data_IF_049816898882
#
_entry.id   IF_049816898882
#
_cell.length_a   1.000
_cell.length_b   1.000
_cell.length_c   1.000
_cell.angle_alpha   90.00
_cell.angle_beta   90.00
_cell.angle_gamma   90.00
#
_symmetry.space_group_name_H-M   'P 1'
#
loop_
_entity.id
_entity.type
_entity.pdbx_description
1 polymer ?
#
# COMPACT_ATOMS: atom_id res chain seq x y z
N UNK A 1 19.24 17.89 -7.81
CA UNK A 1 19.44 18.73 -6.78
C UNK A 1 19.98 17.74 -5.87
N UNK A 2 21.26 18.26 -5.75
CA UNK A 2 22.29 17.60 -4.43
C UNK A 2 21.46 17.22 -3.28
N UNK A 3 20.65 18.32 -3.23
CA UNK A 3 19.51 17.56 -1.50
C UNK A 3 18.73 16.12 -1.97
N UNK A 4 18.11 16.15 -3.35
CA UNK A 4 17.43 14.31 -3.75
C UNK A 4 18.75 13.42 -3.55
N UNK A 5 20.04 14.01 -4.18
CA UNK A 5 21.36 13.11 -4.36
C UNK A 5 21.50 12.69 -2.75
N UNK A 6 21.86 13.37 -1.62
CA UNK A 6 21.73 12.89 0.07
C UNK A 6 21.22 11.87 0.19
N UNK A 7 19.91 11.50 -0.38
CA UNK A 7 18.72 10.57 -0.05
C UNK A 7 19.11 9.11 -0.63
N UNK A 8 19.67 9.35 -1.84
CA UNK A 8 19.75 8.28 -2.38
C UNK A 8 20.85 7.71 -2.40
N UNK A 9 20.76 6.08 -2.01
CA UNK A 9 21.67 5.09 -1.48
C UNK A 9 21.61 3.70 -2.25
N UNK A 10 23.03 3.04 -2.51
CA UNK A 10 22.48 2.14 -3.36
C UNK A 10 23.47 1.03 -2.41
N UNK A 11 22.30 0.09 -2.20
CA UNK A 11 22.40 -1.60 -2.08
C UNK A 11 22.39 -2.80 -2.99
N UNK A 12 24.00 -3.71 -2.50
CA UNK A 12 24.19 -4.90 -3.40
C UNK A 12 23.62 -6.06 -2.54
N UNK A 13 22.59 -6.39 -3.28
CA UNK A 13 21.92 -7.59 -3.04
C UNK A 13 22.23 -9.21 -3.67
N UNK A 14 22.42 -9.98 -2.76
CA UNK A 14 22.78 -11.44 -3.51
C UNK A 14 21.24 -11.98 -4.40
N UNK A 15 21.55 -12.54 -5.47
CA UNK A 15 20.37 -12.45 -6.44
C UNK A 15 20.87 -13.93 -7.38
N UNK A 16 21.86 -14.94 -6.92
CA UNK A 16 22.53 -15.97 -7.40
C UNK A 16 21.21 -17.04 -7.56
N UNK A 17 20.64 -17.39 -6.38
CA UNK A 17 19.23 -18.46 -6.44
C UNK A 17 17.81 -17.91 -7.27
N UNK A 18 18.20 -16.61 -7.54
CA UNK A 18 17.14 -15.99 -8.45
C UNK A 18 17.28 -15.84 -10.19
N UNK A 19 15.94 -16.29 -10.67
CA UNK A 19 16.06 -16.25 -11.98
C UNK A 19 16.45 -15.06 -12.97
N UNK A 20 17.43 -14.66 -13.87
CA UNK A 20 17.81 -13.21 -14.57
C UNK A 20 16.65 -13.07 -15.52
N UNK A 21 16.29 -12.02 -15.63
CA UNK A 21 14.90 -11.34 -16.25
C UNK A 21 13.75 -11.32 -16.06
N UNK A 22 13.64 -11.84 -14.50
CA UNK A 22 12.12 -12.06 -14.08
C UNK A 22 12.18 -10.85 -12.80
N UNK A 23 10.41 -10.80 -12.73
CA UNK A 23 10.59 -9.63 -11.49
C UNK A 23 10.73 -9.79 -10.56
N UNK A 24 11.51 -9.26 -10.19
CA UNK A 24 11.63 -9.40 -8.15
C UNK A 24 11.83 -8.37 -7.36
N UNK A 25 10.71 -8.79 -6.01
CA UNK A 25 10.59 -7.28 -5.42
C UNK A 25 11.62 -7.29 -4.20
N UNK A 26 12.15 -6.26 -4.35
CA UNK A 26 13.51 -5.50 -3.95
C UNK A 26 12.19 -5.28 -1.69
N UNK A 27 12.81 -5.69 -0.84
CA UNK A 27 12.06 -5.33 0.51
C UNK A 27 13.53 -5.00 1.45
N UNK A 28 12.88 -4.56 2.71
CA UNK A 28 14.12 -4.01 3.55
C UNK A 28 13.56 -4.74 5.01
N UNK A 29 14.67 -5.57 5.94
CA UNK A 29 13.78 -6.25 6.73
C UNK A 29 14.36 -6.13 8.01
N UNK A 30 13.64 -5.53 9.10
CA UNK A 30 13.61 -5.16 10.32
C UNK A 30 14.68 -5.80 11.12
N UNK A 31 15.62 -5.86 11.63
CA UNK A 31 16.22 -6.60 12.45
C UNK A 31 15.83 -7.02 13.47
N UNK A 32 14.95 -6.35 14.31
CA UNK A 32 14.44 -6.81 15.59
C UNK A 32 13.35 -8.09 15.55
N UNK A 33 12.34 -7.36 14.45
CA UNK A 33 11.16 -8.15 14.33
C UNK A 33 10.86 -8.57 12.93
N UNK A 34 12.01 -8.74 12.21
CA UNK A 34 11.51 -9.97 11.11
C UNK A 34 10.95 -9.31 9.84
N UNK A 35 10.30 -8.33 10.01
CA UNK A 35 9.05 -8.04 9.60
C UNK A 35 9.83 -7.32 8.32
N UNK A 36 8.94 -7.29 7.03
CA UNK A 36 9.51 -7.23 5.47
C UNK A 36 8.66 -6.02 5.05
N UNK A 37 9.39 -5.43 4.55
CA UNK A 37 8.87 -4.16 3.95
C UNK A 37 9.08 -4.23 2.79
N UNK A 38 7.99 -3.54 1.99
CA UNK A 38 8.15 -3.57 -0.06
C UNK A 38 8.68 -2.70 -0.03
N UNK A 39 9.55 -2.49 -0.95
CA UNK A 39 9.96 -1.20 -1.34
C UNK A 39 10.11 -1.13 -2.97
N UNK A 40 9.96 -1.94 -3.72
CA UNK A 40 9.80 -1.90 -5.13
C UNK A 40 10.03 -3.16 -5.66
N UNK A 41 9.15 -3.41 -6.98
CA UNK A 41 9.05 -4.70 -7.94
C UNK A 41 8.92 -4.38 -9.40
N UNK A 42 10.53 -4.93 -9.87
CA UNK A 42 10.55 -5.18 -11.53
C UNK A 42 11.74 -6.02 -11.49
N UNK A 43 12.30 -5.38 -12.99
CA UNK A 43 13.08 -6.32 -13.59
C UNK A 43 14.62 -5.77 -13.46
N UNK A 44 14.97 -6.77 -12.77
CA UNK A 44 17.02 -6.62 -12.38
C UNK A 44 17.80 -6.53 -12.42
N UNK A 45 18.37 -6.10 -13.30
CA UNK A 45 19.97 -6.80 -13.92
C UNK A 45 20.68 -7.56 -13.12
N UNK A 46 21.48 -8.63 -12.86
CA UNK A 46 21.84 -9.41 -12.37
C UNK A 46 23.44 -8.99 -12.83
N UNK A 47 24.34 -8.85 -11.97
CA UNK A 47 25.80 -8.59 -12.53
C UNK A 47 26.52 -10.03 -12.69
N UNK A 48 27.83 -10.10 -12.89
CA UNK A 48 28.42 -11.45 -13.02
C UNK A 48 28.15 -11.94 -12.06
N UNK A 49 28.68 -11.53 -10.93
CA UNK A 49 29.06 -11.86 -9.37
C UNK A 49 27.44 -12.14 -8.83
N UNK A 50 26.57 -12.53 -9.29
CA UNK A 50 25.24 -12.89 -8.60
C UNK A 50 24.58 -11.58 -7.94
N UNK A 51 24.90 -10.39 -7.99
CA UNK A 51 24.43 -9.31 -7.08
C UNK A 51 23.71 -8.23 -7.89
N UNK A 52 22.89 -7.54 -7.71
CA UNK A 52 21.66 -6.05 -8.34
C UNK A 52 22.04 -5.23 -7.18
N UNK A 53 21.98 -4.26 -8.09
CA UNK A 53 22.36 -3.05 -7.51
C UNK A 53 21.26 -2.55 -7.18
N UNK A 54 20.66 -1.64 -6.34
CA UNK A 54 19.50 -1.03 -6.23
C UNK A 54 19.29 0.03 -5.26
N UNK A 55 18.68 1.08 -5.96
CA UNK A 55 18.37 2.34 -4.79
C UNK A 55 17.63 2.61 -3.93
N UNK A 56 17.83 2.95 -2.69
CA UNK A 56 17.47 2.87 -1.50
C UNK A 56 17.21 4.00 -0.77
N UNK A 57 16.38 4.65 0.21
CA UNK A 57 16.73 5.82 0.94
C UNK A 57 17.37 5.58 2.45
N UNK A 58 17.31 4.65 2.61
CA UNK A 58 18.10 4.26 3.79
C UNK A 58 18.97 3.05 4.01
N UNK A 59 19.98 2.96 4.74
CA UNK A 59 20.78 1.99 5.31
C UNK A 59 19.99 0.91 5.73
N UNK A 60 20.29 -0.17 5.87
CA UNK A 60 19.32 -1.37 5.76
C UNK A 60 19.78 -2.86 5.79
N UNK A 61 19.02 -3.45 6.20
CA UNK A 61 18.85 -5.22 5.70
C UNK A 61 18.40 -5.16 4.44
N UNK A 62 18.39 -5.95 3.00
CA UNK A 62 17.51 -5.62 1.99
C UNK A 62 18.11 -7.38 1.61
N UNK A 63 16.57 -7.75 1.03
CA UNK A 63 16.52 -9.03 0.03
C UNK A 63 15.96 -8.84 -0.55
N UNK A 64 16.06 -9.74 -1.84
CA UNK A 64 14.87 -10.06 -3.22
C UNK A 64 14.39 -10.82 -3.42
N UNK A 65 12.68 -10.62 -3.50
CA UNK A 65 11.83 -11.80 -3.62
C UNK A 65 11.33 -12.19 -4.57
N UNK A 66 11.35 -13.32 -4.69
CA UNK A 66 11.09 -14.38 -6.47
C UNK A 66 9.48 -13.65 -6.22
N UNK A 67 8.62 -14.18 -7.54
CA UNK A 67 7.26 -13.51 -7.41
C UNK A 67 6.84 -14.52 -6.62
N UNK A 68 6.34 -15.53 -6.70
CA UNK A 68 6.27 -16.42 -5.75
C UNK A 68 6.24 -15.72 -3.82
N UNK A 69 7.60 -15.53 -3.56
CA UNK A 69 6.89 -15.11 -2.21
C UNK A 69 7.08 -13.97 -1.90
N UNK A 70 6.89 -13.07 -3.06
CA UNK A 70 6.57 -11.89 -3.01
C UNK A 70 5.03 -12.05 -3.10
N UNK A 71 4.35 -12.68 -3.81
CA UNK A 71 2.76 -13.17 -3.63
C UNK A 71 2.42 -13.24 -2.17
N UNK A 72 2.99 -14.15 -1.51
CA UNK A 72 2.66 -14.63 -0.25
C UNK A 72 3.27 -13.69 1.17
N UNK A 73 3.84 -12.46 0.60
CA UNK A 73 4.46 -11.73 1.35
C UNK A 73 2.93 -10.23 1.47
N UNK A 74 2.82 -10.10 0.03
CA UNK A 74 1.20 -9.38 -0.47
C UNK A 74 0.18 -9.68 0.00
N UNK A 75 0.14 -11.02 -0.38
CA UNK A 75 -1.05 -11.76 -0.02
C UNK A 75 -1.24 -11.58 2.15
N UNK A 76 -0.32 -11.87 2.67
CA UNK A 76 -0.33 -11.43 4.16
C UNK A 76 -0.94 -10.15 4.83
N UNK A 77 0.21 -9.19 3.65
CA UNK A 77 -0.18 -7.72 4.49
C UNK A 77 -1.56 -7.19 3.91
N UNK A 78 -2.45 -7.77 2.79
CA UNK A 78 -3.64 -7.42 2.00
C UNK A 78 -4.64 -8.03 3.16
N UNK A 79 -4.32 -9.20 3.42
CA UNK A 79 -5.36 -9.39 4.53
C UNK A 79 -5.75 -8.42 5.42
N UNK A 80 -4.51 -7.90 6.32
CA UNK A 80 -5.05 -7.31 7.56
C UNK A 80 -5.50 -5.93 7.11
N UNK A 81 -5.78 -5.63 5.33
CA UNK A 81 -6.40 -4.30 4.95
C UNK A 81 -8.17 -4.44 4.94
N UNK A 82 -8.61 -3.95 6.05
CA UNK A 82 -10.02 -4.09 6.57
C UNK A 82 -10.53 -2.47 7.15
N UNK A 83 -11.28 -2.72 7.07
CA UNK A 83 -12.15 -0.71 8.09
C UNK A 83 -12.66 -1.60 8.87
N UNK A 84 -12.95 -0.67 10.06
CA UNK A 84 -13.12 -0.89 10.91
C UNK A 84 -15.04 -0.52 11.31
N UNK A 85 -15.78 -0.28 10.28
CA UNK A 85 -16.82 0.20 10.00
C UNK A 85 -17.10 -0.22 8.66
N UNK A 86 -18.07 -1.60 8.03
CA UNK A 86 -18.42 -1.65 7.00
C UNK A 86 -20.05 -0.84 6.45
N UNK A 87 -20.67 -0.54 7.70
CA UNK A 87 -21.85 0.45 7.90
C UNK A 87 -21.41 1.68 8.39
N UNK A 88 -21.60 2.21 8.38
CA UNK A 88 -22.17 3.59 9.07
C UNK A 88 -23.46 4.69 8.32
N UNK A 89 -24.39 5.41 9.51
CA UNK A 89 -25.05 6.01 9.26
C UNK A 89 -24.12 7.48 9.82
N UNK A 90 -24.84 8.55 9.23
CA UNK A 90 -24.47 9.92 9.22
C UNK A 90 -25.65 11.12 9.11
N UNK A 91 -25.71 11.56 9.67
CA UNK A 91 -26.70 12.65 9.30
C UNK A 91 -26.13 13.70 8.27
N UNK A 92 -27.61 14.24 7.56
CA UNK A 92 -27.15 15.25 6.26
C UNK A 92 -26.34 16.43 7.07
N UNK A 93 -25.53 16.65 6.45
CA UNK A 93 -24.50 18.18 6.76
C UNK A 93 -23.58 17.37 7.27
N UNK A 94 -23.28 16.40 7.98
CA UNK A 94 -22.32 15.69 8.92
C UNK A 94 -21.35 15.40 8.62
N UNK A 95 -20.27 15.13 9.07
CA UNK A 95 -18.71 14.58 8.68
C UNK A 95 -18.25 13.28 9.21
N UNK A 96 -18.20 12.04 8.39
CA UNK A 96 -17.31 11.14 9.19
C UNK A 96 -15.99 11.11 8.39
N UNK A 97 -15.19 10.15 8.54
CA UNK A 97 -13.84 9.27 8.45
C UNK A 97 -13.69 7.89 7.98
N UNK A 98 -13.11 7.51 7.01
CA UNK A 98 -12.86 6.01 6.67
C UNK A 98 -11.83 6.06 7.80
N UNK A 99 -11.64 4.99 8.81
CA UNK A 99 -10.76 4.59 9.71
C UNK A 99 -10.50 2.62 9.15
N UNK A 100 -9.57 2.53 9.05
CA UNK A 100 -8.53 0.97 9.04
C UNK A 100 -8.84 0.28 10.42
N UNK A 101 -9.26 -1.03 10.48
CA UNK A 101 -9.53 -1.45 11.62
C UNK A 101 -7.75 -2.32 11.98
N UNK A 102 -6.86 -2.22 11.47
CA UNK A 102 -5.83 -2.24 12.23
C UNK A 102 -4.74 -1.28 11.32
N UNK A 103 -3.87 -1.12 11.99
CA UNK A 103 -3.08 0.29 11.44
C UNK A 103 -1.66 -0.49 10.33
N UNK A 104 -1.99 0.31 9.29
CA UNK A 104 -1.48 -0.28 8.31
C UNK A 104 0.10 0.20 8.17
N UNK A 105 0.89 -0.46 7.79
CA UNK A 105 2.64 0.06 7.72
C UNK A 105 2.75 0.70 6.92
N UNK A 106 1.95 1.63 6.82
CA UNK A 106 2.53 3.20 5.06
C UNK A 106 3.51 3.23 4.36
N UNK A 107 4.88 2.26 5.29
CA UNK A 107 5.56 2.09 4.21
C UNK A 107 5.39 1.06 3.19
N UNK A 108 4.81 0.21 3.37
CA UNK A 108 4.25 -0.97 2.20
C UNK A 108 3.35 -0.15 0.82
N UNK A 109 2.47 0.29 1.35
CA UNK A 109 1.65 1.28 0.68
C UNK A 109 2.54 2.40 -0.30
N UNK A 110 1.88 2.01 -1.52
CA UNK A 110 2.47 3.41 -2.73
C UNK A 110 0.96 3.94 -3.16
N UNK A 111 -0.47 3.63 -2.66
CA UNK A 111 -1.43 5.18 -2.70
C UNK A 111 -2.50 4.16 -2.31
N UNK A 112 -3.62 5.06 -1.38
CA UNK A 112 -4.68 4.80 -1.05
C UNK A 112 -5.85 5.60 -2.31
N UNK A 113 -6.85 4.83 -2.56
CA UNK A 113 -7.89 5.79 -3.75
C UNK A 113 -9.19 5.48 -2.67
N UNK A 114 -9.45 6.43 -2.23
CA UNK A 114 -11.46 6.73 -2.07
C UNK A 114 -11.90 7.41 -2.88
N UNK A 115 -13.48 6.34 -3.36
CA UNK A 115 -14.25 7.17 -4.24
C UNK A 115 -16.14 6.74 -3.56
N UNK A 116 -16.86 7.68 -4.38
CA UNK A 116 -17.81 7.61 -3.70
C UNK A 116 -19.02 7.31 -4.74
N UNK A 117 -19.58 6.19 -4.44
CA UNK A 117 -20.71 5.62 -5.56
C UNK A 117 -21.79 6.67 -5.79
N UNK A 118 -22.24 7.77 -4.90
CA UNK A 118 -22.80 8.76 -4.94
C UNK A 118 -22.54 9.92 -4.61
N UNK A 119 -21.58 10.61 -5.30
CA UNK A 119 -21.48 12.10 -4.81
C UNK A 119 -22.45 13.01 -4.43
N UNK A 120 -23.94 12.76 -4.75
CA UNK A 120 -24.76 13.88 -4.36
C UNK A 120 -25.06 13.22 -2.69
N UNK A 121 -24.69 12.06 -2.51
CA UNK A 121 -25.31 11.66 -1.25
C UNK A 121 -24.23 12.18 -0.48
N UNK A 122 -22.44 11.55 -0.78
CA UNK A 122 -21.77 11.58 0.19
C UNK A 122 -20.25 11.90 -0.50
N UNK A 123 -19.41 12.71 -0.50
CA UNK A 123 -18.51 12.92 -1.21
C UNK A 123 -17.11 12.33 -0.04
N UNK A 124 -15.98 12.12 -0.68
CA UNK A 124 -14.97 11.59 0.02
C UNK A 124 -13.83 12.01 -0.24
N UNK A 125 -12.97 12.76 0.20
CA UNK A 125 -11.47 13.35 -0.33
C UNK A 125 -10.33 12.30 -0.64
N UNK A 126 -9.69 12.69 -0.62
CA UNK A 126 -8.08 11.94 -0.98
C UNK A 126 -7.82 11.26 0.45
N UNK A 127 -7.99 12.18 1.40
CA UNK A 127 -8.01 11.54 3.27
C UNK A 127 -8.69 10.45 3.47
N UNK A 128 -9.88 10.18 3.18
CA UNK A 128 -11.23 9.53 3.51
C UNK A 128 -11.76 10.20 4.54
N UNK A 129 -11.89 12.04 4.29
CA UNK A 129 -12.72 12.47 4.76
C UNK A 129 -14.05 12.84 3.83
N UNK A 130 -15.11 12.24 4.78
CA UNK A 130 -16.64 11.58 3.95
C UNK A 130 -17.28 13.15 4.36
N UNK A 131 -18.43 13.70 3.79
CA UNK A 131 -19.29 14.61 4.15
C UNK A 131 -20.26 14.29 3.82
N UNK A 132 -21.62 14.26 4.82
CA UNK A 132 -23.06 13.75 3.93
C UNK A 132 -23.42 14.82 3.60
N UNK A 133 -23.75 14.60 2.69
CA UNK A 133 -24.92 15.93 1.67
C UNK A 133 -26.21 15.88 1.37
N UNK A 134 -26.92 14.65 1.27
CA UNK A 134 -28.07 14.50 1.06
C UNK A 134 -28.36 13.52 1.66
N UNK A 135 -29.90 13.22 2.04
CA UNK A 135 -30.77 11.57 2.33
C UNK A 135 -30.16 10.36 1.13
N UNK A 136 -30.10 9.44 1.48
CA UNK A 136 -30.35 8.38 0.79
C UNK A 136 -28.86 7.48 1.29
N UNK A 137 -28.03 6.55 0.25
CA UNK A 137 -27.23 5.36 0.68
C UNK A 137 -26.58 5.37 -0.58
N UNK A 138 -25.21 4.94 -0.31
CA UNK A 138 -23.64 5.61 -0.88
C UNK A 138 -23.03 4.40 -0.36
N UNK A 139 -21.97 3.85 -1.13
CA UNK A 139 -20.60 3.07 -0.91
C UNK A 139 -19.49 3.55 -1.06
N UNK A 140 -18.69 4.04 0.19
CA UNK A 140 -17.49 4.30 -0.15
C UNK A 140 -16.33 3.31 -0.64
N UNK A 141 -15.79 3.13 -1.75
CA UNK A 141 -14.87 2.26 -1.92
C UNK A 141 -13.27 3.16 -1.60
N UNK A 142 -12.60 2.10 -1.18
CA UNK A 142 -11.58 2.03 -0.31
C UNK A 142 -10.25 1.04 -1.39
N UNK A 143 -9.71 1.47 -1.79
CA UNK A 143 -8.28 0.63 -2.88
C UNK A 143 -6.85 1.05 -2.49
N UNK A 144 -6.50 0.06 -1.82
CA UNK A 144 -5.17 0.11 -1.48
C UNK A 144 -4.33 -0.34 -1.94
N UNK A 145 -3.05 0.37 -2.72
CA UNK A 145 -2.20 0.06 -3.40
C UNK A 145 -1.01 -0.48 -3.10
N UNK A 146 -0.16 -1.45 -2.85
CA UNK A 146 1.38 -2.00 -2.34
C UNK A 146 1.90 -1.24 -3.55
N UNK A 147 3.28 -1.48 -3.32
CA UNK A 147 4.32 -1.05 -3.51
C UNK A 147 5.26 -2.01 -4.70
N UNK A 148 4.71 -3.27 -4.73
CA UNK A 148 4.72 -3.90 -5.50
C UNK A 148 3.19 -4.08 -6.64
N UNK A 149 2.57 -3.53 -6.43
CA UNK A 149 1.22 -3.39 -6.96
C UNK A 149 -0.04 -3.77 -7.17
N UNK A 150 0.29 -4.77 -6.31
CA UNK A 150 -0.60 -5.23 -5.95
C UNK A 150 -2.12 -4.66 -4.86
N UNK A 151 -3.25 -5.21 -5.26
CA UNK A 151 -4.15 -4.15 -4.64
C UNK A 151 -5.37 -4.75 -4.12
N UNK A 152 -6.20 -4.27 -2.82
CA UNK A 152 -6.91 -4.83 -2.36
C UNK A 152 -8.06 -3.78 -2.23
N UNK A 153 -9.55 -3.87 -2.70
CA UNK A 153 -10.64 -2.93 -2.14
C UNK A 153 -11.41 -3.48 -1.11
N UNK A 154 -11.61 -2.24 -0.38
CA UNK A 154 -12.76 -2.58 0.62
C UNK A 154 -13.95 -1.43 0.36
N UNK A 155 -14.87 -1.81 1.44
CA UNK A 155 -16.01 -1.01 0.77
C UNK A 155 -17.00 -0.69 2.35
N UNK A 156 -17.63 0.60 2.44
CA UNK A 156 -18.32 1.44 3.29
C UNK A 156 -19.66 1.34 2.71
N UNK A 157 -20.67 0.75 3.14
CA UNK A 157 -22.29 1.42 2.98
C UNK A 157 -22.47 2.33 3.93
N UNK A 158 -22.85 3.53 3.11
CA UNK A 158 -23.27 4.80 4.12
C UNK A 158 -24.60 4.87 4.15
N UNK A 159 -25.59 4.94 5.01
CA UNK A 159 -27.08 5.42 4.99
C UNK A 159 -26.63 7.07 5.75
N UNK A 160 -27.26 8.27 4.68
CA UNK A 160 -27.27 9.02 5.06
C UNK A 160 -28.71 9.76 5.52
N UNK A 161 -29.01 10.42 6.69
CA UNK A 161 -30.60 10.42 7.48
C UNK A 161 -31.05 11.58 7.05
N UNK A 162 -32.11 12.02 7.26
CA UNK A 162 -32.30 13.50 7.53
C UNK A 162 -31.86 14.60 8.03
#
# INVERSE_FOLDING_TARGET
SAASDVYKRQVSVNAKDLQAGKKLTLVKVDKKTGEKVLISSRTYKVSKDGTVTADTKDAGDYVLLNEKDAKVLSSKILKSVALKDTKKTVANGKKAKVTFDKNLNMENVKKITYTSSKKSVVTVNKNGAIVAKKAGKAVVKVKVTLKNGKTKTVKMTIKVTK
#
